data_IF_703951050916
#
_entry.id   IF_703951050916
#
_cell.length_a   1.000
_cell.length_b   1.000
_cell.length_c   1.000
_cell.angle_alpha   90.00
_cell.angle_beta   90.00
_cell.angle_gamma   90.00
#
_symmetry.space_group_name_H-M   'P 1'
#
loop_
_entity.id
_entity.type
_entity.pdbx_description
1 polymer ?
#
# COMPACT_ATOMS: atom_id res chain seq x y z
N UNK A 1 -8.02 -20.64 -19.70
CA UNK A 1 -7.68 -18.79 -19.02
C UNK A 1 -8.13 -18.51 -17.79
N UNK A 2 -6.46 -18.52 -17.24
CA UNK A 2 -6.21 -18.00 -15.69
C UNK A 2 -7.02 -16.39 -15.24
N UNK A 3 -8.11 -16.48 -14.17
CA UNK A 3 -8.46 -14.97 -14.22
C UNK A 3 -6.93 -14.69 -13.29
N UNK A 4 -6.34 -13.52 -14.14
CA UNK A 4 -5.59 -12.18 -13.34
C UNK A 4 -4.74 -12.51 -11.90
N UNK A 5 -4.01 -12.47 -11.45
CA UNK A 5 -3.03 -12.43 -10.64
C UNK A 5 -2.68 -10.97 -10.20
N UNK A 6 -3.46 -10.00 -10.91
CA UNK A 6 -2.99 -8.71 -10.71
C UNK A 6 -3.80 -8.12 -9.94
N UNK A 7 -4.30 -8.88 -8.66
CA UNK A 7 -5.08 -7.73 -7.76
C UNK A 7 -5.06 -7.99 -6.48
N UNK A 8 -3.28 -8.74 -6.16
CA UNK A 8 -3.04 -8.85 -4.78
C UNK A 8 -2.46 -7.82 -3.82
N UNK A 9 -1.13 -7.20 -4.73
CA UNK A 9 -0.65 -5.79 -4.61
C UNK A 9 -1.47 -4.67 -4.45
N UNK A 10 -2.64 -4.37 -4.66
CA UNK A 10 -3.24 -2.90 -4.71
C UNK A 10 -3.87 -2.72 -3.34
N UNK A 11 -4.67 -4.18 -2.48
CA UNK A 11 -5.44 -3.90 -1.24
C UNK A 11 -5.25 -2.78 -0.40
N UNK A 12 -3.49 -3.07 -0.19
CA UNK A 12 -2.88 -2.20 0.82
C UNK A 12 -2.44 -1.08 0.32
N UNK A 13 -1.97 -0.25 -0.55
CA UNK A 13 -1.52 0.28 -1.34
C UNK A 13 -2.13 2.13 -1.01
N UNK A 14 -3.66 2.25 -0.57
CA UNK A 14 -4.18 3.08 -0.26
C UNK A 14 -4.10 3.42 1.46
N UNK A 15 -4.13 1.85 2.31
CA UNK A 15 -3.27 2.39 3.24
C UNK A 15 -1.85 3.28 3.61
N UNK A 16 -1.19 2.89 3.04
CA UNK A 16 -0.24 3.57 2.84
C UNK A 16 0.09 5.03 2.18
N UNK A 17 -0.67 5.13 1.02
CA UNK A 17 -0.95 6.72 0.85
C UNK A 17 -1.50 7.44 1.50
N UNK A 18 -2.48 7.16 2.19
CA UNK A 18 -3.10 7.95 3.39
C UNK A 18 -2.34 8.01 4.53
N UNK A 19 -1.86 6.83 5.10
CA UNK A 19 -0.77 7.19 5.88
C UNK A 19 0.18 8.68 6.26
N UNK A 20 0.82 8.17 4.66
CA UNK A 20 2.05 9.64 4.53
C UNK A 20 1.52 11.39 3.97
N UNK A 21 -0.28 10.94 3.48
CA UNK A 21 -1.25 12.24 3.37
C UNK A 21 -1.62 12.38 4.45
N UNK A 22 -1.53 11.72 5.51
CA UNK A 22 -2.14 12.44 6.52
C UNK A 22 -1.06 12.99 7.35
N UNK A 23 0.13 12.51 7.43
CA UNK A 23 1.59 13.32 7.74
C UNK A 23 1.85 14.84 6.94
N UNK A 24 1.92 14.86 5.92
CA UNK A 24 1.78 15.71 4.78
C UNK A 24 1.07 15.78 3.49
N UNK A 25 0.74 16.76 2.97
CA UNK A 25 0.09 16.88 2.08
C UNK A 25 1.74 16.57 0.89
N UNK A 26 1.17 15.95 -0.12
CA UNK A 26 2.45 15.63 -1.38
C UNK A 26 2.17 15.56 -2.34
N UNK A 27 3.36 15.65 -3.54
CA UNK A 27 3.00 15.59 -4.82
C UNK A 27 3.30 14.21 -5.15
N UNK A 28 2.26 13.78 -6.30
CA UNK A 28 2.05 11.99 -6.52
C UNK A 28 3.70 11.24 -6.84
N UNK A 29 4.65 11.81 -7.32
CA UNK A 29 6.03 11.63 -7.30
C UNK A 29 6.65 11.22 -6.34
N UNK A 30 6.56 12.34 -4.97
CA UNK A 30 7.15 12.67 -3.64
C UNK A 30 6.71 11.42 -2.86
N UNK A 31 5.11 11.18 -3.02
CA UNK A 31 4.73 10.19 -2.29
C UNK A 31 4.77 8.52 -2.96
N UNK A 32 5.26 8.79 -4.54
CA UNK A 32 5.40 7.56 -5.27
C UNK A 32 6.69 6.78 -4.41
N UNK A 33 8.23 7.84 -4.17
CA UNK A 33 9.38 7.12 -3.82
C UNK A 33 9.02 7.03 -2.12
N UNK A 34 8.70 7.91 -1.40
CA UNK A 34 8.28 7.35 0.14
C UNK A 34 7.70 5.91 0.51
N UNK A 35 6.59 5.72 -0.31
CA UNK A 35 5.62 4.69 -0.24
C UNK A 35 7.00 3.30 -0.76
N UNK A 36 7.89 3.38 -1.53
CA UNK A 36 8.92 2.40 -2.25
C UNK A 36 10.10 2.35 -1.62
N UNK A 37 10.18 3.29 -0.31
CA UNK A 37 11.37 4.04 0.69
C UNK A 37 10.91 2.99 2.05
N UNK A 38 9.16 2.60 2.36
CA UNK A 38 8.66 1.85 3.30
C UNK A 38 8.53 0.49 2.89
N UNK A 39 8.03 -0.08 1.83
CA UNK A 39 8.34 -0.87 1.25
C UNK A 39 9.31 -2.26 0.63
N UNK A 40 8.91 -3.12 1.36
CA UNK A 40 10.44 -4.07 1.58
C UNK A 40 10.90 -4.19 -0.13
N UNK A 41 11.57 -4.87 -0.92
CA UNK A 41 12.02 -5.20 -2.10
C UNK A 41 10.93 -6.21 -2.17
N UNK A 42 10.50 -6.87 -3.36
CA UNK A 42 9.24 -7.35 -3.85
C UNK A 42 7.58 -6.95 -3.31
N UNK A 43 7.82 -5.40 -2.91
CA UNK A 43 6.15 -5.48 -2.43
C UNK A 43 6.02 -3.63 -2.92
N UNK A 44 7.61 -3.32 -3.41
CA UNK A 44 7.59 -1.84 -4.23
C UNK A 44 6.23 -2.06 -5.23
N UNK A 45 5.91 -0.59 -5.65
CA UNK A 45 4.68 -0.36 -6.36
C UNK A 45 5.27 0.63 -7.46
N UNK A 46 4.91 0.31 -8.78
CA UNK A 46 4.92 1.13 -9.80
C UNK A 46 4.00 2.43 -9.66
N UNK A 47 4.32 3.19 -10.65
CA UNK A 47 4.08 4.86 -10.41
C UNK A 47 2.58 4.86 -11.25
N UNK A 48 1.97 4.19 -11.82
CA UNK A 48 0.85 3.80 -13.01
C UNK A 48 -0.04 3.23 -11.97
N UNK A 49 0.07 2.24 -11.04
CA UNK A 49 -0.50 2.00 -10.28
C UNK A 49 -0.96 2.97 -9.05
N UNK A 50 0.29 3.47 -8.65
CA UNK A 50 -0.29 4.92 -7.85
C UNK A 50 -1.17 5.80 -8.11
N UNK A 51 -0.47 6.09 -9.28
CA UNK A 51 -1.91 7.41 -10.22
C UNK A 51 -3.26 6.85 -10.48
N UNK A 52 -3.40 5.23 -10.79
CA UNK A 52 -4.76 5.21 -10.89
C UNK A 52 -5.91 5.22 -9.65
N UNK A 53 -4.65 5.05 -8.69
CA UNK A 53 -5.54 4.35 -6.89
C UNK A 53 -5.73 5.81 -6.74
N UNK A 54 -5.18 6.75 -6.71
CA UNK A 54 -4.79 8.23 -6.17
C UNK A 54 -6.41 8.81 -7.12
N UNK A 55 -6.43 8.59 -8.29
CA UNK A 55 -7.55 9.22 -8.99
C UNK A 55 -8.90 8.27 -8.16
N UNK A 56 -8.70 7.32 -8.05
CA UNK A 56 -10.39 6.41 -7.22
C UNK A 56 -10.22 7.10 -5.69
N UNK A 57 -9.24 6.84 -5.25
CA UNK A 57 -9.54 7.63 -3.86
C UNK A 57 -9.60 9.01 -3.88
N UNK A 58 -9.58 10.32 -4.93
CA UNK A 58 -10.06 11.11 -4.77
C UNK A 58 -11.74 11.43 -5.39
N UNK A 59 -11.83 10.29 -6.42
CA UNK A 59 -13.44 10.01 -7.18
C UNK A 59 -14.29 9.68 -6.16
N UNK A 60 -13.92 9.06 -4.87
CA UNK A 60 -14.64 8.64 -3.99
C UNK A 60 -14.30 9.55 -2.76
N UNK A 61 -14.12 10.80 -2.59
CA UNK A 61 -13.73 11.85 -1.65
C UNK A 61 -12.71 11.93 -0.43
N UNK A 62 -11.79 10.57 -0.79
CA UNK A 62 -11.05 10.17 0.74
C UNK A 62 -9.19 11.05 0.29
N UNK A 63 -9.49 11.92 -0.68
CA UNK A 63 -8.66 12.34 -1.17
C UNK A 63 -9.04 13.98 -1.72
N UNK A 64 -8.12 15.01 -2.06
CA UNK A 64 -8.51 16.35 -2.59
C UNK A 64 -6.95 16.22 -2.93
N UNK A 65 -7.13 17.30 -4.20
CA UNK A 65 -5.94 17.61 -4.98
C UNK A 65 -6.11 19.09 -5.45
N UNK A 66 -5.20 19.23 -5.43
CA UNK A 66 -4.81 20.95 -5.90
C UNK A 66 -3.19 21.32 -7.10
N UNK A 67 -3.34 21.34 -7.63
CA UNK A 67 -2.57 22.46 -8.89
C UNK A 67 -1.43 23.75 -8.23
N UNK A 68 -0.71 23.19 -7.53
CA UNK A 68 0.60 23.81 -7.23
C UNK A 68 1.41 24.44 -8.06
N UNK A 69 1.70 25.52 -8.32
CA UNK A 69 2.49 26.16 -9.23
C UNK A 69 3.83 26.87 -7.95
N UNK A 70 3.34 26.39 -6.67
CA UNK A 70 4.91 26.73 -6.09
C UNK A 70 6.34 25.99 -6.49
N UNK A 71 6.87 27.10 -7.19
CA UNK A 71 8.14 26.75 -7.84
C UNK A 71 9.25 27.23 -9.22
N UNK A 72 10.09 27.09 -9.53
CA UNK A 72 9.82 27.47 -10.87
C UNK A 72 10.30 26.15 -11.73
N UNK A 73 9.08 26.29 -12.34
CA UNK A 73 8.60 24.40 -12.62
C UNK A 73 7.18 24.12 -13.25
N UNK A 74 6.60 23.38 -13.90
CA UNK A 74 5.22 22.78 -14.24
C UNK A 74 4.52 22.83 -13.27
N UNK A 75 3.73 23.19 -13.36
CA UNK A 75 2.12 23.06 -12.36
C UNK A 75 2.42 21.86 -12.32
N UNK A 76 2.25 21.01 -10.51
CA UNK A 76 2.17 19.58 -9.48
C UNK A 76 1.01 19.85 -9.39
N UNK A 77 0.16 18.36 -9.35
CA UNK A 77 -0.71 18.05 -8.47
C UNK A 77 -0.40 17.75 -7.14
N UNK A 78 -0.56 18.32 -5.82
CA UNK A 78 -0.44 18.35 -4.68
C UNK A 78 -1.58 17.56 -3.96
N UNK A 79 -1.64 16.01 -3.53
CA UNK A 79 -2.88 15.74 -2.84
C UNK A 79 -2.93 15.75 -1.17
N UNK A 80 -3.98 15.56 -0.65
CA UNK A 80 -3.98 15.80 0.56
C UNK A 80 -5.57 15.24 1.33
N UNK A 81 -5.27 14.37 2.13
CA UNK A 81 -6.21 13.99 3.41
C UNK A 81 -7.23 14.58 3.56
N UNK A 82 -9.08 14.07 3.30
CA UNK A 82 -10.18 14.23 3.39
C UNK A 82 -10.33 14.16 5.18
N UNK A 83 -11.24 14.82 5.11
CA UNK A 83 -12.31 14.15 6.69
C UNK A 83 -12.57 12.17 6.65
N UNK A 84 -13.07 12.26 5.62
CA UNK A 84 -13.13 10.66 4.98
C UNK A 84 -12.13 9.53 4.82
N UNK A 85 -10.86 10.13 4.26
CA UNK A 85 -9.86 9.84 4.20
C UNK A 85 -9.31 9.22 5.14
N UNK A 86 -9.71 10.39 6.48
CA UNK A 86 -8.79 9.78 8.01
C UNK A 86 -9.84 8.56 8.58
N UNK A 87 -10.96 8.73 8.48
CA UNK A 87 -11.65 7.94 8.56
C UNK A 87 -11.66 6.14 8.22
N UNK A 88 -11.44 6.45 6.49
CA UNK A 88 -10.59 5.24 5.94
C UNK A 88 -8.92 4.72 6.30
N UNK A 89 -8.31 5.78 6.71
CA UNK A 89 -6.98 5.02 7.74
C UNK A 89 -7.10 4.80 8.62
N UNK A 90 -8.67 5.47 9.80
CA UNK A 90 -8.64 4.61 10.86
C UNK A 90 -9.17 2.96 10.78
N UNK A 91 -9.80 3.01 9.59
CA UNK A 91 -10.69 1.41 8.97
C UNK A 91 -9.01 0.51 8.83
N UNK A 92 -8.15 1.21 7.68
CA UNK A 92 -6.85 0.60 7.65
C UNK A 92 -6.36 0.46 8.62
N UNK A 93 -5.74 0.59 10.24
CA UNK A 93 -4.86 0.55 10.88
C UNK A 93 -5.66 -0.58 11.56
N UNK A 94 -7.09 -0.55 11.63
CA UNK A 94 -7.68 -1.82 12.22
C UNK A 94 -7.45 -3.27 11.61
N UNK A 95 -8.12 -2.87 10.30
CA UNK A 95 -7.85 -4.01 9.24
C UNK A 95 -6.28 -4.90 9.13
N UNK A 96 -5.16 -3.98 9.37
CA UNK A 96 -3.81 -3.96 9.30
C UNK A 96 -3.74 -4.53 11.08
N UNK A 97 -3.98 -4.29 11.77
CA UNK A 97 -3.88 -5.04 13.16
C UNK A 97 -4.14 -5.93 13.10
N UNK A 98 -6.10 -6.69 12.63
CA UNK A 98 -6.16 -8.10 12.60
C UNK A 98 -5.23 -9.01 11.87
N UNK A 99 -4.58 -8.27 10.56
CA UNK A 99 -4.17 -8.85 9.38
C UNK A 99 -2.27 -9.76 10.37
N UNK A 100 -2.09 -8.22 10.63
CA UNK A 100 -0.59 -8.97 11.34
C UNK A 100 -0.31 -9.95 12.54
N UNK A 101 -1.81 -9.77 13.49
CA UNK A 101 -1.87 -11.06 14.25
C UNK A 101 -2.43 -12.81 13.47
N UNK A 102 -2.98 -12.48 12.13
CA UNK A 102 -3.26 -13.93 11.83
C UNK A 102 -1.81 -13.66 11.20
N UNK A 103 -1.19 -13.29 10.19
CA UNK A 103 0.16 -13.87 9.61
C UNK A 103 1.08 -13.77 10.79
N UNK A 104 1.27 -13.48 12.00
CA UNK A 104 2.45 -13.68 13.03
C UNK A 104 1.60 -15.39 13.35
N UNK A 105 0.83 -15.54 13.90
CA UNK A 105 0.19 -16.77 13.85
C UNK A 105 0.54 -17.96 13.17
N UNK A 106 0.41 -17.86 11.79
CA UNK A 106 0.89 -18.72 10.26
C UNK A 106 1.94 -18.80 10.54
N UNK A 107 3.21 -17.89 10.50
CA UNK A 107 4.56 -17.86 10.54
C UNK A 107 5.15 -18.97 11.85
N UNK A 108 4.35 -18.25 13.02
CA UNK A 108 4.84 -19.28 14.11
C UNK A 108 4.50 -21.12 13.95
N UNK A 109 3.22 -20.95 13.49
CA UNK A 109 2.65 -22.34 13.44
C UNK A 109 3.64 -22.88 11.82
N UNK A 110 4.19 -22.43 11.11
CA UNK A 110 5.13 -22.83 10.10
C UNK A 110 6.40 -23.24 10.63
N UNK A 111 6.87 -22.26 11.29
CA UNK A 111 7.92 -22.67 12.07
C UNK A 111 8.44 -23.32 13.02
N UNK A 112 7.20 -23.63 14.07
CA UNK A 112 6.71 -25.23 14.67
C UNK A 112 6.73 -26.34 13.52
N UNK A 113 6.77 -26.48 12.53
CA UNK A 113 6.12 -27.42 11.92
C UNK A 113 7.46 -28.78 11.97
N UNK A 114 7.27 -30.12 12.23
CA UNK A 114 8.12 -30.49 12.47
C UNK A 114 8.89 -30.80 11.17
N UNK A 115 10.85 -31.17 11.33
CA UNK A 115 11.53 -31.33 10.66
C UNK A 115 11.20 -32.37 9.32
N UNK A 116 10.82 -33.66 9.51
CA UNK A 116 10.00 -33.83 8.46
C UNK A 116 9.21 -33.07 7.36
N UNK A 117 8.04 -32.28 8.03
CA UNK A 117 7.45 -31.52 6.69
C UNK A 117 8.53 -30.58 6.14
N UNK A 118 9.29 -29.76 7.09
CA UNK A 118 10.02 -28.64 6.68
C UNK A 118 10.97 -29.43 5.10
N UNK A 119 11.57 -30.28 4.95
CA UNK A 119 12.50 -31.30 4.27
C UNK A 119 11.32 -31.51 3.00
N UNK A 120 10.18 -31.87 3.06
CA UNK A 120 9.28 -32.15 2.29
C UNK A 120 9.33 -30.65 1.19
N UNK A 121 8.77 -29.62 2.08
CA UNK A 121 8.46 -28.51 1.29
C UNK A 121 9.66 -28.00 0.42
N UNK A 122 10.37 -28.02 1.04
CA UNK A 122 12.19 -27.77 0.34
C UNK A 122 12.42 -28.43 -0.79
N UNK A 123 12.45 -29.94 -0.73
CA UNK A 123 12.61 -30.73 -1.86
C UNK A 123 11.26 -30.44 -2.74
N UNK A 124 9.88 -30.18 -3.26
CA UNK A 124 9.00 -29.45 -3.56
C UNK A 124 9.13 -28.46 -4.27
N UNK A 125 10.41 -27.37 -4.12
CA UNK A 125 10.36 -26.06 -4.47
C UNK A 125 11.39 -25.66 -5.61
N UNK A 126 11.86 -27.00 -6.05
CA UNK A 126 13.31 -27.32 -6.86
C UNK A 126 12.41 -28.15 -7.82
#
# INVERSE_FOLDING_TARGET
>A
MSPRESNRQGRHLASFALLLLAEEPAHGLALHRSINELLPEGLKVDAGNLYRLLREMEARGTLCSDWSTAGTGAARRVYQITSAGLDELADWREDIARRRQAFDLFIQRYDALPARTARALEESAT
#
